data_IF_573934039700
#
_entry.id   IF_573934039700
#
_cell.length_a   1.000
_cell.length_b   1.000
_cell.length_c   1.000
_cell.angle_alpha   90.00
_cell.angle_beta   90.00
_cell.angle_gamma   90.00
#
_symmetry.space_group_name_H-M   'P 1'
#
loop_
_entity.id
_entity.type
_entity.pdbx_description
1 polymer ?
#
# COMPACT_ATOMS: atom_id res chain seq x y z
N UNK A 1 -6.46 -10.29 8.22
CA UNK A 1 -8.18 -9.25 7.43
C UNK A 1 -8.46 -9.00 8.68
N UNK A 2 -8.65 -7.96 9.20
CA UNK A 2 -9.95 -7.88 10.65
C UNK A 2 -10.89 -8.11 10.23
N UNK A 3 -12.17 -7.42 11.12
CA UNK A 3 -13.13 -7.56 10.86
C UNK A 3 -14.31 -6.20 9.98
N UNK A 4 -13.68 -5.24 9.74
CA UNK A 4 -13.07 -4.16 9.56
C UNK A 4 -12.74 -4.17 8.27
N UNK A 5 -13.20 -3.28 7.23
CA UNK A 5 -12.91 -3.11 5.80
C UNK A 5 -11.63 -1.82 5.67
N UNK A 6 -10.66 -1.89 5.15
CA UNK A 6 -9.21 -1.01 5.65
C UNK A 6 -9.28 -1.03 6.70
N UNK A 7 -9.00 -1.36 7.31
CA UNK A 7 -8.64 -1.03 9.02
C UNK A 7 -7.63 -1.61 9.60
N UNK A 8 -6.83 -2.66 8.96
CA UNK A 8 -5.55 -3.14 9.27
C UNK A 8 -4.57 -2.15 9.29
N UNK A 9 -3.16 -2.16 9.90
CA UNK A 9 -2.40 -1.75 10.51
C UNK A 9 -1.50 -1.61 8.78
N UNK A 10 -0.69 -0.32 8.40
CA UNK A 10 -0.40 0.13 6.81
C UNK A 10 1.44 -0.72 7.06
N UNK A 11 1.42 -1.38 6.04
CA UNK A 11 2.56 -2.15 5.61
C UNK A 11 3.32 -1.40 4.67
N UNK A 12 2.88 -0.96 3.92
CA UNK A 12 3.41 0.40 2.61
C UNK A 12 2.57 1.49 1.95
N UNK A 13 2.81 2.52 1.86
CA UNK A 13 2.39 3.39 1.14
C UNK A 13 3.25 4.10 0.07
N UNK A 14 2.77 4.42 -0.80
CA UNK A 14 2.96 5.74 -2.04
C UNK A 14 2.72 6.65 -1.81
N UNK A 15 3.00 8.10 -2.50
CA UNK A 15 2.72 9.12 -2.80
C UNK A 15 2.83 9.19 -4.14
N UNK A 16 0.90 9.66 -4.56
CA UNK A 16 0.67 9.78 -6.05
C UNK A 16 0.00 11.56 -6.11
N UNK A 17 0.89 12.41 -6.78
CA UNK A 17 0.87 13.25 -7.55
C UNK A 17 -0.71 13.75 -8.04
N UNK A 18 -1.59 14.56 -7.68
CA UNK A 18 -2.56 15.14 -8.41
C UNK A 18 -2.03 16.60 -9.12
N UNK A 19 -2.43 16.41 -10.14
CA UNK A 19 -1.95 17.15 -11.51
C UNK A 19 -3.42 17.79 -11.61
N UNK A 20 -3.26 19.27 -12.54
CA UNK A 20 -3.92 20.45 -12.72
C UNK A 20 -5.00 19.88 -13.21
N UNK A 21 -5.08 19.14 -14.46
CA UNK A 21 -6.17 18.30 -15.29
C UNK A 21 -6.19 17.19 -15.17
N UNK A 22 -6.29 16.48 -13.25
CA UNK A 22 -6.19 14.75 -13.45
C UNK A 22 -8.17 15.66 -13.44
N UNK A 23 -8.65 14.29 -14.61
CA UNK A 23 -10.20 14.00 -13.87
C UNK A 23 -9.84 12.60 -12.62
N UNK A 24 -11.00 11.94 -12.84
CA UNK A 24 -10.97 11.24 -11.74
C UNK A 24 -10.49 9.60 -12.21
N UNK A 25 -10.77 9.29 -13.25
CA UNK A 25 -10.25 8.54 -14.03
C UNK A 25 -8.29 8.21 -14.57
N UNK A 26 -7.81 9.55 -14.92
CA UNK A 26 -6.35 9.55 -15.14
C UNK A 26 -5.75 9.75 -13.57
N UNK A 27 -6.47 10.39 -12.72
CA UNK A 27 -6.23 10.19 -11.29
C UNK A 27 -5.59 8.68 -10.53
N UNK A 28 -7.12 8.21 -10.79
CA UNK A 28 -7.35 6.55 -10.66
C UNK A 28 -6.36 5.66 -11.29
N UNK A 29 -6.21 5.87 -12.43
CA UNK A 29 -5.34 5.41 -13.48
C UNK A 29 -3.85 5.22 -13.03
N UNK A 30 -3.24 6.32 -12.40
CA UNK A 30 -2.33 6.70 -11.83
C UNK A 30 -2.13 6.23 -10.40
N UNK A 31 -3.07 6.14 -9.62
CA UNK A 31 -3.03 5.27 -8.31
C UNK A 31 -2.45 3.91 -8.94
N UNK A 32 -3.74 3.14 -9.59
CA UNK A 32 -3.70 1.61 -9.91
C UNK A 32 -1.95 1.11 -10.42
N UNK A 33 -1.64 2.39 -11.28
CA UNK A 33 -0.11 2.24 -11.42
C UNK A 33 1.07 1.97 -11.04
N UNK A 34 0.49 3.14 -9.85
CA UNK A 34 1.75 3.02 -8.37
C UNK A 34 1.01 1.64 -7.40
N UNK A 35 0.35 1.31 -7.31
CA UNK A 35 -0.44 0.52 -6.24
C UNK A 35 -0.14 -0.84 -6.74
N UNK A 36 -0.36 -1.70 -7.71
CA UNK A 36 0.11 -3.20 -8.66
C UNK A 36 1.60 -3.17 -7.77
N UNK A 37 2.92 -2.17 -8.42
CA UNK A 37 4.16 -2.94 -8.31
C UNK A 37 4.29 -2.65 -6.46
N UNK A 38 3.63 -1.39 -5.57
CA UNK A 38 4.06 -1.36 -4.19
C UNK A 38 3.60 -2.80 -3.53
N UNK A 39 2.11 -3.41 -3.62
CA UNK A 39 1.91 -4.54 -3.43
C UNK A 39 2.76 -5.78 -3.57
N UNK A 40 3.00 -6.03 -4.79
CA UNK A 40 3.61 -6.96 -5.10
C UNK A 40 5.27 -7.06 -4.51
N UNK A 41 5.93 -5.71 -4.02
CA UNK A 41 6.83 -5.68 -3.12
C UNK A 41 6.79 -5.84 -1.86
N UNK A 42 5.74 -5.13 -1.15
CA UNK A 42 5.42 -5.17 0.02
C UNK A 42 4.84 -7.23 0.64
N UNK A 43 4.25 -7.44 -0.58
CA UNK A 43 4.09 -9.18 -0.14
C UNK A 43 5.55 -9.82 -0.23
N UNK A 44 6.45 -9.75 -1.71
CA UNK A 44 7.73 -10.02 -1.36
C UNK A 44 8.74 -9.85 -0.57
N UNK A 45 8.73 -8.95 0.59
CA UNK A 45 9.28 -8.52 1.10
C UNK A 45 9.14 -8.94 2.67
N UNK A 46 7.55 -9.29 2.93
CA UNK A 46 6.59 -10.13 3.90
C UNK A 46 7.58 -11.48 4.20
N UNK A 47 7.43 -11.89 2.89
CA UNK A 47 7.89 -13.37 2.53
C UNK A 47 8.97 -13.74 2.53
N UNK A 48 10.02 -12.88 2.52
CA UNK A 48 11.44 -13.11 2.25
C UNK A 48 12.45 -12.54 4.18
N UNK A 49 11.74 -11.61 4.60
CA UNK A 49 12.47 -10.90 5.50
C UNK A 49 11.62 -11.42 7.34
N UNK A 50 10.99 -11.68 7.37
CA UNK A 50 10.06 -11.79 8.18
C UNK A 50 9.37 -10.73 8.47
N UNK A 51 8.17 -10.44 9.90
CA UNK A 51 7.36 -9.78 10.30
C UNK A 51 7.43 -9.67 11.65
N UNK A 52 7.02 -8.66 12.39
CA UNK A 52 5.84 -8.13 13.64
C UNK A 52 4.95 -7.43 13.60
N UNK A 53 3.75 -7.57 13.86
CA UNK A 53 3.20 -6.84 14.34
C UNK A 53 3.21 -5.97 15.38
N UNK A 54 3.13 -4.68 15.89
CA UNK A 54 2.88 -4.37 17.46
C UNK A 54 2.14 -3.13 17.42
N UNK A 55 0.49 -3.13 17.89
CA UNK A 55 -0.32 -1.94 17.68
C UNK A 55 -0.80 -2.50 16.48
N UNK A 56 -0.46 -1.20 15.72
CA UNK A 56 -0.95 -0.82 14.55
C UNK A 56 0.32 -0.65 13.64
N UNK A 57 1.66 -1.20 14.28
CA UNK A 57 2.71 -1.15 13.22
C UNK A 57 2.84 -2.21 12.74
N UNK A 58 3.48 -2.53 11.66
CA UNK A 58 4.16 -3.17 11.21
C UNK A 58 5.76 -2.38 10.94
N UNK A 59 6.37 -4.01 11.72
CA UNK A 59 7.62 -4.06 11.50
C UNK A 59 8.53 -5.18 10.30
N UNK A 60 9.09 -5.04 9.27
CA UNK A 60 9.86 -6.31 8.47
C UNK A 60 11.34 -6.05 8.51
N UNK A 61 11.56 -7.17 8.77
CA UNK A 61 13.01 -7.51 8.95
C UNK A 61 13.23 -7.95 10.61
#
# INVERSE_FOLDING_TARGET
VDEGVDTGPVVAQAAVPVEQDDDEASLHARIQGVEQPLYVEAIGRLAREGWTVSGRTVRIG
#
